data_IF_440872345955
#
_entry.id   IF_440872345955
#
_cell.length_a   1.000
_cell.length_b   1.000
_cell.length_c   1.000
_cell.angle_alpha   90.00
_cell.angle_beta   90.00
_cell.angle_gamma   90.00
#
_symmetry.space_group_name_H-M   'P 1'
#
loop_
_entity.id
_entity.type
_entity.pdbx_description
1 polymer ?
#
# COMPACT_ATOMS: atom_id res chain seq x y z
N UNK A 1 58.02 -8.56 -8.16
CA UNK A 1 56.97 -7.42 -7.22
C UNK A 1 55.87 -8.22 -7.07
N UNK A 2 55.64 -8.45 -6.06
CA UNK A 2 54.10 -8.91 -5.51
C UNK A 2 53.22 -8.17 -4.44
N UNK A 3 53.73 -7.52 -3.86
CA UNK A 3 53.39 -6.82 -2.29
C UNK A 3 52.18 -5.63 -2.06
N UNK A 4 51.90 -4.95 -3.26
CA UNK A 4 51.43 -3.91 -3.67
C UNK A 4 49.90 -3.81 -3.75
N UNK A 5 49.15 -5.50 -4.66
CA UNK A 5 48.19 -5.53 -5.32
C UNK A 5 46.85 -5.88 -4.12
N UNK A 6 47.11 -6.61 -2.97
CA UNK A 6 46.17 -6.47 -2.28
C UNK A 6 45.80 -5.58 -1.31
N UNK A 7 46.68 -4.12 -0.99
CA UNK A 7 46.16 -3.43 -0.23
C UNK A 7 44.96 -2.44 -1.44
N UNK A 8 45.43 -2.39 -2.96
CA UNK A 8 44.51 -1.53 -3.80
C UNK A 8 43.22 -2.64 -4.12
N UNK A 9 43.29 -3.74 -4.18
CA UNK A 9 41.85 -4.67 -4.14
C UNK A 9 41.48 -4.26 -2.60
N UNK A 10 41.82 -4.20 -1.95
CA UNK A 10 40.87 -3.77 -0.84
C UNK A 10 40.29 -2.56 -0.29
N UNK A 11 41.26 -1.41 -0.81
CA UNK A 11 40.79 0.32 -0.99
C UNK A 11 39.81 -0.37 -1.83
N UNK A 12 39.64 -0.08 -3.01
CA UNK A 12 38.42 -0.50 -3.65
C UNK A 12 37.10 -1.05 -3.47
N UNK A 13 37.34 -2.27 -2.72
CA UNK A 13 36.30 -2.79 -1.92
C UNK A 13 35.84 -2.06 -1.02
N UNK A 14 36.16 -1.07 -0.27
CA UNK A 14 36.00 -0.67 0.79
C UNK A 14 35.20 0.59 0.42
N UNK A 15 35.48 1.44 -0.74
CA UNK A 15 35.20 2.34 -1.50
C UNK A 15 33.47 2.18 -2.03
N UNK A 16 33.80 0.84 -2.97
CA UNK A 16 32.33 0.25 -3.21
C UNK A 16 31.31 -0.12 -2.12
N UNK A 17 31.63 -0.38 -0.91
CA UNK A 17 30.97 -0.47 0.06
C UNK A 17 30.21 0.83 0.76
N UNK A 18 31.15 1.86 0.96
CA UNK A 18 31.21 3.05 1.24
C UNK A 18 30.31 3.76 0.49
N UNK A 19 30.14 3.56 -1.01
CA UNK A 19 29.35 4.32 -1.96
C UNK A 19 27.61 3.64 -1.91
N UNK A 20 27.47 2.38 -1.89
CA UNK A 20 26.52 1.60 -1.49
C UNK A 20 25.92 2.44 -0.04
N UNK A 21 25.94 2.43 0.84
CA UNK A 21 26.17 2.90 2.38
C UNK A 21 25.85 4.01 1.90
N UNK A 22 26.65 5.20 1.36
CA UNK A 22 25.89 6.69 0.75
C UNK A 22 24.47 6.18 0.33
N UNK A 23 24.90 5.66 -1.00
CA UNK A 23 23.37 5.62 -1.48
C UNK A 23 22.05 5.31 -1.13
N UNK A 24 22.09 4.25 -0.58
CA UNK A 24 20.84 3.65 0.41
C UNK A 24 20.84 4.46 1.50
N UNK A 25 21.52 5.49 1.97
CA UNK A 25 21.02 5.92 3.18
C UNK A 25 20.19 7.89 1.97
N UNK A 26 20.35 7.81 0.74
CA UNK A 26 20.11 9.28 0.48
C UNK A 26 19.01 8.54 0.01
N UNK A 27 18.62 7.40 -0.43
CA UNK A 27 17.53 6.86 -1.06
C UNK A 27 16.48 6.60 -0.15
N UNK A 28 16.75 5.96 1.27
CA UNK A 28 16.12 6.28 2.29
C UNK A 28 15.54 7.43 3.01
N UNK A 29 16.44 8.77 2.78
CA UNK A 29 15.98 9.81 2.84
C UNK A 29 15.20 10.43 1.76
N UNK A 30 15.55 10.32 0.38
CA UNK A 30 14.44 10.80 -0.33
C UNK A 30 12.94 10.30 -0.26
N UNK A 31 13.40 8.85 0.08
CA UNK A 31 11.49 8.05 0.54
C UNK A 31 10.65 8.54 1.75
N UNK A 32 11.45 9.33 2.64
CA UNK A 32 10.78 10.10 3.48
C UNK A 32 10.74 11.29 3.39
N UNK A 33 11.61 12.17 2.42
CA UNK A 33 11.16 13.66 2.21
C UNK A 33 9.91 13.84 1.34
N UNK A 34 9.81 12.85 0.93
CA UNK A 34 8.89 12.48 -0.38
C UNK A 34 7.52 12.53 0.78
N UNK A 35 6.54 13.20 0.33
CA UNK A 35 5.55 13.35 1.09
C UNK A 35 4.58 12.18 1.15
N UNK A 36 4.44 11.62 2.24
CA UNK A 36 3.36 10.68 2.25
C UNK A 36 2.03 10.60 1.80
N UNK A 37 2.28 11.21 1.07
CA UNK A 37 0.54 11.45 0.23
C UNK A 37 0.10 9.67 -0.47
N UNK A 38 0.18 8.77 0.36
CA UNK A 38 0.04 7.81 -0.09
C UNK A 38 -0.28 6.58 1.24
N UNK A 39 -1.26 7.33 2.26
CA UNK A 39 -1.94 6.61 2.83
C UNK A 39 -2.63 5.54 2.65
N UNK A 40 -2.92 4.38 3.25
CA UNK A 40 -3.41 3.10 2.90
C UNK A 40 -4.80 3.33 2.09
N UNK A 41 -5.34 4.30 2.84
CA UNK A 41 -6.88 5.11 2.94
C UNK A 41 -6.70 5.79 1.64
N UNK A 42 -5.31 6.63 0.62
CA UNK A 42 -5.74 7.38 -0.35
C UNK A 42 -5.51 6.71 -1.40
N UNK A 43 -5.00 4.63 -1.02
CA UNK A 43 -4.73 3.91 -2.19
C UNK A 43 -5.74 2.99 -2.30
N UNK A 44 -6.80 3.12 -1.42
CA UNK A 44 -7.99 1.93 -1.21
C UNK A 44 -8.97 2.96 -2.12
N UNK A 45 -9.71 2.01 -2.94
CA UNK A 45 -10.75 2.60 -3.72
C UNK A 45 -11.95 1.77 -3.90
N UNK A 46 -13.26 1.76 -3.36
CA UNK A 46 -13.88 1.46 -3.35
C UNK A 46 -14.81 1.22 -5.03
N UNK A 47 -15.13 -0.05 -5.08
CA UNK A 47 -16.34 -0.43 -6.72
C UNK A 47 -17.27 -0.58 -6.29
N UNK A 48 -18.52 0.08 -6.74
CA UNK A 48 -19.81 0.16 -6.45
C UNK A 48 -20.06 -1.25 -7.25
N UNK A 49 -21.44 -1.23 -7.45
CA UNK A 49 -22.22 -2.41 -7.56
C UNK A 49 -22.58 -2.67 -9.23
N UNK A 50 -22.41 -1.26 -10.02
CA UNK A 50 -22.25 -0.94 -11.23
C UNK A 50 -20.59 -0.56 -12.07
N UNK A 51 -19.93 -1.46 -10.97
CA UNK A 51 -18.34 -1.14 -11.47
C UNK A 51 -17.84 0.44 -11.34
N UNK A 52 -18.52 1.34 -11.09
CA UNK A 52 -17.95 2.60 -10.85
C UNK A 52 -16.95 2.73 -9.39
N UNK A 53 -15.89 3.67 -9.61
CA UNK A 53 -14.97 4.11 -8.85
C UNK A 53 -15.48 5.02 -7.67
N UNK A 54 -15.77 4.53 -5.88
CA UNK A 54 -16.13 5.36 -5.19
C UNK A 54 -14.89 5.77 -4.29
N UNK A 55 -15.34 7.42 -3.95
CA UNK A 55 -13.96 7.56 -2.83
C UNK A 55 -14.91 7.53 -1.14
N UNK A 56 -15.81 6.87 -1.40
CA UNK A 56 -16.47 6.66 -0.18
C UNK A 56 -16.86 4.79 -0.35
N UNK A 57 -16.41 4.50 1.03
CA UNK A 57 -16.69 3.05 1.40
C UNK A 57 -18.00 2.59 1.70
N UNK A 58 -18.31 1.45 0.56
CA UNK A 58 -19.47 1.31 0.86
C UNK A 58 -19.82 0.91 2.02
N UNK A 59 -21.71 1.22 2.09
CA UNK A 59 -22.15 1.17 3.33
C UNK A 59 -21.91 -0.27 3.91
N UNK A 60 -21.73 -0.85 5.20
CA UNK A 60 -21.97 -1.94 5.59
C UNK A 60 -23.15 -2.54 5.55
N UNK A 61 -23.16 -3.54 4.86
CA UNK A 61 -24.60 -4.56 4.23
C UNK A 61 -24.97 -4.90 6.17
N UNK A 62 -26.49 -4.33 6.18
CA UNK A 62 -26.33 -4.70 7.67
C UNK A 62 -26.99 -6.32 7.41
N UNK A 63 -26.54 -7.24 8.08
CA UNK A 63 -26.95 -9.07 7.96
C UNK A 63 -28.01 -9.48 8.06
N UNK A 64 -28.97 -8.24 8.62
CA UNK A 64 -30.15 -9.21 8.79
C UNK A 64 -31.91 -7.94 8.53
N UNK A 65 -32.21 -8.42 7.33
CA UNK A 65 -33.85 -8.00 7.53
C UNK A 65 -34.90 -7.86 6.55
N UNK A 66 -34.57 -7.96 5.61
CA UNK A 66 -35.49 -8.38 4.48
C UNK A 66 -36.02 -9.04 3.87
N UNK A 67 -37.60 -9.62 4.83
CA UNK A 67 -38.31 -10.14 4.80
C UNK A 67 -40.19 -9.81 5.21
N UNK A 68 -40.31 -8.50 4.44
CA UNK A 68 -41.22 -7.71 4.97
C UNK A 68 -42.83 -9.05 4.36
N UNK A 69 -43.00 -9.56 4.80
CA UNK A 69 -44.20 -10.76 4.60
C UNK A 69 -45.49 -10.09 4.12
N UNK A 70 -45.48 -10.51 3.54
CA UNK A 70 -46.68 -9.94 2.82
C UNK A 70 -48.45 -10.37 3.11
N UNK A 71 -48.54 -10.23 4.31
CA UNK A 71 -49.83 -10.41 5.02
C UNK A 71 -51.21 -10.36 4.34
N UNK A 72 -51.52 -11.29 3.57
CA UNK A 72 -53.25 -11.62 2.97
C UNK A 72 -53.59 -12.06 4.40
N UNK A 73 -54.76 -10.90 4.51
CA UNK A 73 -55.59 -11.58 5.11
C UNK A 73 -56.97 -10.64 4.77
N UNK A 74 -57.93 -10.39 3.24
CA UNK A 74 -58.75 -10.43 3.08
C UNK A 74 -59.95 -11.29 3.07
N UNK A 75 -60.17 -12.34 3.73
CA UNK A 75 -60.96 -13.24 4.09
C UNK A 75 -62.11 -13.39 5.03
N UNK A 76 -63.34 -12.91 5.35
CA UNK A 76 -64.40 -13.69 5.73
C UNK A 76 -64.66 -12.95 7.28
N UNK A 77 -65.69 -12.29 7.41
CA UNK A 77 -67.32 -12.34 6.84
C UNK A 77 -67.60 -10.87 6.85
#
# INVERSE_FOLDING_TARGET
MSKNQNTFIKKQKAELKRRKKKEKKEKMQARKDQPKSGKLEDMIMYVDEFGNFSETPPEPEDPKGKKSNQQNSNKSQ
#
